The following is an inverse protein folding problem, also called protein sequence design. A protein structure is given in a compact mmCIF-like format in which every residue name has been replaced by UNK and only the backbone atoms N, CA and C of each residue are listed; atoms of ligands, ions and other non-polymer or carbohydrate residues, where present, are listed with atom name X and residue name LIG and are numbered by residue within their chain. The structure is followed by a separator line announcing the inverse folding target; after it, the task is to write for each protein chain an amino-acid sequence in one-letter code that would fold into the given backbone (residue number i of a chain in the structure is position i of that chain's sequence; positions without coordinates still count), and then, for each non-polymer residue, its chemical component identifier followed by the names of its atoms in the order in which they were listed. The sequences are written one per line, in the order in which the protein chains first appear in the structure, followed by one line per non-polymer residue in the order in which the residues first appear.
data_IF_885443882134
#
_entry.id   IF_885443882134
#
_cell.length_a   1.000
_cell.length_b   1.000
_cell.length_c   1.000
_cell.angle_alpha   90.00
_cell.angle_beta   90.00
_cell.angle_gamma   90.00
#
_symmetry.space_group_name_H-M   'P 1'
#
loop_
_entity.id
_entity.type
_entity.pdbx_description
1 polymer ?
#
# COMPACT_ATOMS: atom_id res chain seq x y z
N UNK A 1 24.53 -15.71 -16.97
CA UNK A 1 24.02 -15.36 -15.94
C UNK A 1 23.99 -16.28 -14.47
N UNK A 2 24.51 -17.31 -14.06
CA UNK A 2 24.24 -18.22 -13.36
C UNK A 2 25.52 -18.43 -12.30
N UNK A 3 26.85 -18.05 -12.79
CA UNK A 3 27.60 -18.66 -11.69
C UNK A 3 27.81 -16.91 -10.52
N UNK A 4 27.27 -15.96 -10.90
CA UNK A 4 27.05 -15.01 -9.78
C UNK A 4 25.74 -15.18 -8.63
N UNK A 5 24.59 -15.81 -8.83
CA UNK A 5 23.71 -16.20 -8.00
C UNK A 5 24.17 -17.35 -7.00
N UNK A 6 24.91 -18.35 -7.65
CA UNK A 6 25.14 -19.06 -6.27
C UNK A 6 26.34 -18.72 -5.55
N UNK A 7 27.83 -17.65 -5.76
CA UNK A 7 28.29 -17.28 -5.33
C UNK A 7 27.76 -16.30 -4.05
N UNK A 8 26.33 -15.19 -4.24
CA UNK A 8 26.03 -14.48 -3.62
C UNK A 8 25.53 -15.34 -2.48
N UNK A 9 24.66 -16.78 -2.98
CA UNK A 9 23.56 -17.35 -1.86
C UNK A 9 24.69 -18.24 -1.10
N UNK A 10 26.37 -18.61 -1.58
CA UNK A 10 27.37 -19.14 -0.44
C UNK A 10 27.76 -18.09 0.57
N UNK A 11 27.51 -16.61 0.20
CA UNK A 11 28.36 -15.77 1.41
C UNK A 11 27.19 -15.58 1.82
N UNK A 12 25.76 -15.15 1.60
CA UNK A 12 24.67 -15.42 2.44
C UNK A 12 24.73 -16.83 3.75
N UNK A 13 24.71 -17.60 3.15
CA UNK A 13 24.83 -18.93 4.28
C UNK A 13 25.69 -18.96 5.28
N UNK A 14 27.02 -18.32 4.67
CA UNK A 14 28.69 -18.18 5.61
C UNK A 14 27.88 -16.97 7.09
N UNK A 15 27.34 -15.81 6.03
CA UNK A 15 27.04 -14.87 7.29
C UNK A 15 25.44 -15.33 7.99
N UNK A 16 25.01 -16.13 7.78
CA UNK A 16 24.06 -16.49 8.40
C UNK A 16 24.60 -17.33 9.68
N UNK A 17 25.72 -18.41 9.51
CA UNK A 17 26.62 -19.09 10.14
C UNK A 17 27.14 -18.35 11.56
N UNK A 18 27.54 -17.25 10.75
CA UNK A 18 28.43 -16.08 11.92
C UNK A 18 27.15 -15.33 12.89
N UNK A 19 26.02 -15.04 11.96
CA UNK A 19 25.03 -14.52 12.69
C UNK A 19 24.34 -15.23 13.94
N UNK A 20 24.33 -16.45 13.60
CA UNK A 20 24.08 -17.44 15.28
C UNK A 20 24.47 -17.36 16.15
N UNK A 21 26.10 -17.35 15.66
CA UNK A 21 26.88 -16.98 16.74
C UNK A 21 27.14 -15.50 17.64
N UNK A 22 26.69 -14.73 17.39
CA UNK A 22 26.63 -13.79 17.80
C UNK A 22 25.23 -13.82 18.49
N UNK A 23 24.18 -13.86 17.81
CA UNK A 23 22.79 -13.73 18.97
C UNK A 23 22.62 -15.18 19.92
N UNK A 24 23.40 -16.51 19.97
CA UNK A 24 23.94 -17.04 21.12
C UNK A 24 24.57 -16.61 21.91
N UNK A 25 25.75 -15.56 21.78
CA UNK A 25 26.31 -15.31 22.87
C UNK A 25 25.61 -13.88 22.84
N UNK A 26 24.15 -13.72 22.82
CA UNK A 26 23.83 -12.25 23.14
C UNK A 26 24.42 -11.20 22.75
N UNK A 27 25.03 -10.96 21.74
CA UNK A 27 26.24 -10.01 20.95
C UNK A 27 24.89 -9.53 19.74
N UNK A 28 25.12 -8.38 19.71
CA UNK A 28 24.69 -7.67 17.99
C UNK A 28 25.07 -7.87 17.26
N UNK A 29 24.41 -7.89 16.49
CA UNK A 29 25.04 -8.49 14.76
C UNK A 29 25.75 -6.78 13.72
N UNK A 30 27.09 -7.42 13.83
CA UNK A 30 27.82 -6.20 13.08
C UNK A 30 26.92 -5.24 11.94
N UNK A 31 26.79 -4.35 11.59
CA UNK A 31 26.31 -4.11 10.72
C UNK A 31 26.80 -4.21 9.02
N UNK A 32 28.46 -4.42 9.04
CA UNK A 32 28.64 -5.13 7.67
C UNK A 32 27.64 -6.80 7.67
N UNK A 33 27.72 -7.33 8.56
CA UNK A 33 27.41 -8.77 8.50
C UNK A 33 25.60 -8.38 8.49
N UNK A 34 24.97 -7.39 9.15
CA UNK A 34 23.71 -7.47 8.68
C UNK A 34 23.82 -7.25 6.89
N UNK A 35 24.71 -6.48 6.54
CA UNK A 35 24.18 -5.55 4.97
C UNK A 35 24.07 -7.19 4.13
N UNK A 36 24.96 -7.79 4.41
CA UNK A 36 25.26 -9.10 3.49
C UNK A 36 24.06 -10.25 3.77
N UNK A 37 23.96 -10.38 4.70
CA UNK A 37 22.34 -11.12 5.21
C UNK A 37 21.17 -10.32 4.83
N UNK A 38 20.86 -9.08 4.63
CA UNK A 38 19.90 -8.31 4.21
C UNK A 38 20.55 -7.46 3.75
N UNK A 39 20.67 -7.39 2.15
CA UNK A 39 21.26 -6.68 1.13
C UNK A 39 20.11 -5.25 0.60
N UNK A 40 21.25 -4.46 1.15
CA UNK A 40 19.39 -3.18 1.06
C UNK A 40 19.44 -3.73 -0.88
N UNK A 41 17.69 -3.34 -0.79
CA UNK A 41 17.40 -3.14 -2.45
C UNK A 41 18.26 -1.94 -3.04
N UNK A 42 18.94 -2.46 -4.33
CA UNK A 42 18.90 -0.75 -5.25
C UNK A 42 17.92 0.13 -4.60
N UNK A 43 18.20 1.09 -3.84
CA UNK A 43 17.37 2.16 -3.97
C UNK A 43 18.25 3.23 -3.36
N UNK A 44 18.29 4.18 -3.74
CA UNK A 44 19.40 5.38 -3.60
C UNK A 44 19.05 5.65 -2.17
N UNK A 45 17.55 6.38 -2.04
CA UNK A 45 17.11 6.81 -0.33
C UNK A 45 16.09 5.66 0.16
N UNK A 46 16.20 5.58 1.29
CA UNK A 46 14.82 4.96 2.18
C UNK A 46 14.43 5.60 3.14
N UNK A 47 13.16 6.19 3.40
CA UNK A 47 12.50 6.95 3.94
C UNK A 47 12.01 5.89 5.43
N UNK A 48 13.25 6.39 6.25
CA UNK A 48 13.06 5.29 7.74
C UNK A 48 12.20 6.20 9.09
N UNK A 49 11.05 5.46 9.55
CA UNK A 49 10.78 6.14 10.82
C UNK A 49 9.77 4.57 11.53
N UNK A 50 9.80 5.49 13.15
CA UNK A 50 8.95 4.73 13.60
C UNK A 50 7.74 4.15 13.40
N UNK A 51 7.09 3.12 13.25
CA UNK A 51 5.73 2.20 13.01
C UNK A 51 5.90 2.61 11.37
N UNK A 52 6.80 2.46 10.92
CA UNK A 52 6.78 2.09 9.47
C UNK A 52 7.07 0.50 9.28
N UNK A 53 5.76 0.20 8.76
CA UNK A 53 5.43 -1.33 8.50
C UNK A 53 5.69 -1.94 7.32
N UNK A 54 6.32 -3.06 7.13
CA UNK A 54 6.72 -3.86 5.48
C UNK A 54 5.77 -3.50 4.72
N UNK A 55 5.82 -3.63 3.11
CA UNK A 55 5.15 -3.54 1.87
C UNK A 55 4.00 -5.13 2.36
N UNK A 56 4.58 -6.07 2.64
CA UNK A 56 3.65 -7.45 2.84
C UNK A 56 3.26 -7.55 4.21
N UNK A 57 3.22 -6.96 5.12
CA UNK A 57 2.46 -6.68 6.58
C UNK A 57 1.13 -5.68 5.63
N UNK A 58 1.46 -4.55 5.12
CA UNK A 58 0.55 -4.08 4.53
C UNK A 58 -0.38 -4.41 3.82
N UNK A 59 0.06 -5.68 2.99
CA UNK A 59 -0.75 -6.00 1.39
C UNK A 59 -1.45 -7.41 2.28
N UNK A 60 -0.90 -7.68 3.32
CA UNK A 60 -1.67 -9.07 4.08
C UNK A 60 -2.37 -8.74 5.16
N UNK A 61 -2.53 -7.71 5.72
CA UNK A 61 -3.46 -7.42 6.50
C UNK A 61 -4.64 -6.42 5.89
N UNK A 62 -4.62 -5.81 4.79
CA UNK A 62 -5.46 -4.95 4.22
C UNK A 62 -6.31 -6.28 3.56
N UNK A 63 -7.57 -6.03 4.21
CA UNK A 63 -8.74 -7.02 3.15
C UNK A 63 -9.38 -6.42 2.44
N UNK A 64 -9.54 -7.44 1.50
CA UNK A 64 -10.75 -6.41 0.47
C UNK A 64 -12.29 -6.88 0.91
N UNK A 65 -13.37 -5.82 0.52
CA UNK A 65 -14.73 -5.73 1.00
C UNK A 65 -15.48 -5.62 0.13
N UNK A 66 -17.04 -6.29 -0.16
CA UNK A 66 -17.33 -5.99 -0.70
C UNK A 66 -18.09 -4.75 -1.25
N UNK A 67 -18.35 -3.83 -1.93
CA UNK A 67 -18.70 -3.09 -3.25
C UNK A 67 -20.45 -3.31 -2.88
N UNK A 68 -21.38 -2.38 -2.00
CA UNK A 68 -22.30 -2.67 -2.54
C UNK A 68 -22.87 -1.61 -3.37
N UNK A 69 -23.95 -1.76 -4.15
CA UNK A 69 -24.40 -0.28 -4.60
C UNK A 69 -25.76 0.03 -3.92
N UNK A 70 -25.57 1.08 -3.40
CA UNK A 70 -26.35 2.39 -2.58
C UNK A 70 -27.61 2.99 -3.72
N UNK A 71 -26.88 3.31 -4.82
CA UNK A 71 -28.12 4.58 -5.68
C UNK A 71 -27.60 4.42 -7.27
N UNK A 72 -28.30 4.39 -7.72
CA UNK A 72 -28.28 4.96 -9.44
C UNK A 72 -28.27 6.30 -9.79
N UNK A 73 -27.55 6.97 -10.16
CA UNK A 73 -28.04 8.78 -10.74
C UNK A 73 -28.05 8.65 -12.58
N UNK A 74 -28.40 9.21 -13.40
CA UNK A 74 -29.87 9.57 -12.81
C UNK A 74 -30.83 8.63 -12.63
N UNK A 75 -32.16 8.31 -11.11
CA UNK A 75 -32.85 7.49 -10.42
C UNK A 75 -33.52 6.37 -11.32
N UNK A 76 -33.75 6.77 -12.52
CA UNK A 76 -34.52 5.45 -13.94
C UNK A 76 -33.15 5.56 -14.93
N UNK A 77 -32.17 5.70 -14.56
CA UNK A 77 -30.68 5.31 -15.60
C UNK A 77 -31.11 3.64 -15.52
N UNK A 78 -31.31 2.97 -17.03
CA UNK A 78 -30.70 1.76 -17.42
C UNK A 78 -29.21 1.78 -17.38
N UNK A 79 -28.38 0.72 -16.80
CA UNK A 79 -27.62 0.68 -16.58
C UNK A 79 -27.11 -0.81 -17.46
N UNK A 80 -26.95 -0.65 -18.48
CA UNK A 80 -25.83 -1.78 -19.62
C UNK A 80 -24.71 -2.31 -19.40
N UNK A 81 -24.96 -3.40 -19.07
CA UNK A 81 -23.29 -3.89 -18.26
C UNK A 81 -22.21 -3.82 -19.28
N UNK A 82 -22.49 -3.15 -20.49
CA UNK A 82 -21.37 -3.21 -21.82
C UNK A 82 -20.61 -1.95 -21.59
N UNK A 83 -21.51 -0.99 -21.24
CA UNK A 83 -21.33 0.20 -21.12
C UNK A 83 -20.23 0.87 -19.91
N UNK A 84 -19.84 1.83 -20.27
CA UNK A 84 -18.75 2.89 -19.15
C UNK A 84 -19.41 3.12 -18.08
N UNK A 85 -19.46 2.76 -16.97
CA UNK A 85 -20.31 3.61 -15.46
C UNK A 85 -19.12 4.17 -14.69
N UNK A 86 -19.49 5.49 -14.14
CA UNK A 86 -18.99 6.17 -14.01
C UNK A 86 -19.29 5.64 -12.36
N UNK A 87 -18.70 5.81 -11.18
CA UNK A 87 -18.80 4.88 -9.71
C UNK A 87 -18.14 5.75 -9.04
N UNK A 88 -19.11 6.49 -8.08
CA UNK A 88 -18.49 7.02 -6.67
C UNK A 88 -18.65 6.01 -5.67
N UNK A 89 -17.33 5.83 -4.76
CA UNK A 89 -17.08 4.49 -4.10
C UNK A 89 -16.88 5.67 -2.57
N UNK A 90 -17.94 4.97 -1.51
CA UNK A 90 -17.59 6.00 -0.22
C UNK A 90 -17.66 4.86 0.54
N UNK A 91 -16.50 5.14 1.34
CA UNK A 91 -15.63 3.97 2.74
C UNK A 91 -14.14 3.99 2.85
N UNK A 92 -13.44 3.29 3.59
CA UNK A 92 -12.08 3.42 4.03
C UNK A 92 -11.43 3.44 2.49
N UNK A 93 -10.75 4.27 2.23
CA UNK A 93 -9.78 4.12 0.96
C UNK A 93 -9.06 3.11 0.82
N UNK A 94 -8.60 2.41 1.90
CA UNK A 94 -7.67 1.69 1.98
C UNK A 94 -8.28 0.26 1.80
N UNK A 95 -9.08 0.25 1.90
CA UNK A 95 -10.02 -1.32 1.75
C UNK A 95 -10.31 -1.48 0.19
N UNK A 96 -10.70 -0.34 -0.30
CA UNK A 96 -11.33 -0.09 -1.30
C UNK A 96 -10.04 -0.11 -2.57
N UNK A 97 -8.88 0.59 -2.17
CA UNK A 97 -7.74 0.17 -2.96
C UNK A 97 -7.44 -1.23 -3.39
N UNK A 98 -7.49 -1.88 -2.09
CA UNK A 98 -7.13 -3.18 -2.07
C UNK A 98 -8.64 -3.97 -2.90
N UNK A 99 -9.94 -3.57 -2.98
CA UNK A 99 -11.09 -4.73 -3.36
C UNK A 99 -10.50 -4.34 -4.95
N UNK A 100 -10.34 -2.96 -5.60
CA UNK A 100 -9.85 -2.67 -6.54
C UNK A 100 -9.25 -3.78 -7.42
N UNK A 101 -7.92 -3.48 -6.58
CA UNK A 101 -6.72 -5.19 -6.77
C UNK A 101 -6.99 -6.33 -7.00
N UNK A 102 -7.55 -6.72 -6.17
CA UNK A 102 -9.04 -7.57 -5.82
C UNK A 102 -9.47 -8.36 -7.32
N UNK A 103 -10.52 -7.19 -8.01
CA UNK A 103 -11.21 -6.98 -9.27
C UNK A 103 -10.45 -7.13 -10.08
N UNK A 104 -9.27 -6.29 -10.27
CA UNK A 104 -7.92 -6.43 -11.26
C UNK A 104 -7.76 -8.03 -11.16
N UNK A 105 -7.43 -8.49 -10.49
CA UNK A 105 -6.87 -10.29 -10.60
C UNK A 105 -8.00 -10.74 -11.09
N UNK A 106 -9.80 -10.50 -10.55
CA UNK A 106 -10.55 -11.63 -11.24
C UNK A 106 -10.87 -11.03 -12.27
N UNK A 107 -10.06 -10.37 -13.34
CA UNK A 107 -10.80 -9.68 -14.33
C UNK A 107 -12.13 -8.88 -14.73
N UNK A 108 -12.26 -8.21 -13.91
CA UNK A 108 -13.63 -7.44 -12.97
C UNK A 108 -13.29 -6.21 -13.63
N UNK A 109 -12.58 -5.91 -13.38
CA UNK A 109 -11.91 -4.38 -14.04
C UNK A 109 -11.26 -3.95 -15.34
N UNK A 110 -12.13 -4.04 -16.11
CA UNK A 110 -11.38 -3.79 -17.51
C UNK A 110 -11.75 -2.65 -18.32
N UNK A 111 -11.42 -1.99 -19.05
CA UNK A 111 -11.28 -1.02 -20.06
C UNK A 111 -12.01 -1.10 -21.04
N UNK A 112 -12.83 -0.74 -21.67
CA UNK A 112 -13.53 -0.62 -23.03
C UNK A 112 -12.85 -0.86 -24.06
N UNK A 113 -10.93 -1.05 -23.71
CA UNK A 113 -10.53 -1.58 -25.37
C UNK A 113 -9.89 -2.95 -24.81
N UNK A 114 -10.53 -3.76 -23.79
CA UNK A 114 -10.31 -4.87 -22.96
C UNK A 114 -8.84 -4.87 -22.22
N UNK A 115 -7.63 -4.05 -22.14
CA UNK A 115 -6.89 -4.00 -21.19
C UNK A 115 -7.73 -4.24 -19.80
N UNK A 116 -6.39 -4.66 -18.74
CA UNK A 116 -7.21 -4.35 -17.41
C UNK A 116 -6.60 -3.67 -16.17
N UNK A 117 -7.62 -2.94 -15.38
CA UNK A 117 -7.46 -1.94 -14.44
C UNK A 117 -6.89 -0.87 -14.65
N UNK A 118 -6.60 0.11 -13.80
CA UNK A 118 -6.48 1.40 -13.84
C UNK A 118 -5.97 1.82 -14.46
N UNK A 119 -5.98 3.48 -15.85
CA UNK A 119 -5.08 3.51 -16.41
C UNK A 119 -4.38 4.75 -16.06
N UNK A 120 -5.08 5.66 -14.97
CA UNK A 120 -4.97 7.11 -14.58
C UNK A 120 -5.29 6.89 -13.11
N UNK A 121 -4.41 7.27 -12.03
CA UNK A 121 -4.64 7.62 -10.76
C UNK A 121 -4.49 9.28 -10.50
N UNK A 122 -5.74 9.91 -9.75
CA UNK A 122 -5.52 11.17 -9.76
C UNK A 122 -6.23 11.15 -8.17
N UNK A 123 -4.93 11.88 -7.12
CA UNK A 123 -4.90 11.98 -6.12
C UNK A 123 -4.55 13.30 -5.39
N UNK A 124 -6.17 13.55 -4.34
CA UNK A 124 -6.14 14.83 -3.37
C UNK A 124 -6.11 13.85 -1.98
N UNK A 125 -4.70 13.76 -1.52
CA UNK A 125 -4.58 13.37 -0.30
C UNK A 125 -4.58 14.64 0.84
N UNK A 126 -4.89 14.25 2.25
CA UNK A 126 -4.50 15.41 3.48
C UNK A 126 -3.57 15.67 3.60
N UNK A 127 -3.44 16.81 3.71
CA UNK A 127 -2.02 17.63 3.62
C UNK A 127 -1.47 18.16 4.76
N UNK A 128 -1.80 17.41 6.14
CA UNK A 128 -1.07 17.53 7.19
C UNK A 128 -1.71 18.89 7.80
N UNK A 129 -2.87 19.48 7.73
CA UNK A 129 -2.94 20.85 8.14
C UNK A 129 -2.99 21.35 9.23
N UNK A 130 -3.88 19.92 10.28
CA UNK A 130 -4.73 19.99 11.24
C UNK A 130 -5.22 20.92 11.61
N UNK A 131 -6.30 20.80 10.57
CA UNK A 131 -7.17 21.36 10.67
C UNK A 131 -8.50 20.58 10.63
N UNK A 132 -10.07 20.94 11.09
CA UNK A 132 -11.23 20.18 10.56
C UNK A 132 -11.76 21.05 9.50
N UNK A 133 -12.07 19.68 9.06
CA UNK A 133 -13.01 20.06 7.72
C UNK A 133 -14.48 20.07 7.82
N UNK A 134 -15.37 21.05 8.29
CA UNK A 134 -16.71 20.72 8.65
C UNK A 134 -17.51 21.16 7.06
N UNK A 135 -18.85 20.27 7.09
CA UNK A 135 -19.72 20.37 6.06
C UNK A 135 -20.75 21.46 6.85
N UNK A 136 -20.50 22.37 5.28
CA UNK A 136 -21.77 23.54 5.43
C UNK A 136 -22.05 24.39 7.25
N UNK A 137 -21.31 24.22 8.24
CA UNK A 137 -21.31 25.31 9.40
C UNK A 137 -21.73 24.00 9.93
N UNK A 138 -22.61 22.94 10.02
CA UNK A 138 -22.43 22.05 10.73
C UNK A 138 -21.36 21.65 11.59
N UNK A 139 -21.84 20.90 12.76
CA UNK A 139 -20.98 20.11 14.05
C UNK A 139 -20.55 18.88 13.11
N UNK A 140 -20.59 18.90 12.29
CA UNK A 140 -20.37 17.26 11.35
C UNK A 140 -19.27 17.58 11.04
N UNK A 141 -18.09 16.40 11.32
CA UNK A 141 -16.78 16.91 10.62
C UNK A 141 -16.75 15.93 9.20
N UNK A 142 -16.41 16.78 8.28
CA UNK A 142 -16.23 15.82 6.79
C UNK A 142 -14.79 15.16 6.87
N UNK A 143 -14.22 15.35 7.39
CA UNK A 143 -12.72 14.76 7.80
C UNK A 143 -11.98 15.93 8.60
N UNK A 144 -10.98 14.62 9.30
CA UNK A 144 -10.00 15.61 10.25
C UNK A 144 -8.46 15.33 9.42
N UNK A 145 -7.89 16.30 9.19
CA UNK A 145 -6.59 16.56 8.66
C UNK A 145 -5.42 16.06 9.81
N UNK A 146 -5.57 15.99 11.22
CA UNK A 146 -5.20 15.80 12.15
C UNK A 146 -3.70 15.15 11.94
N UNK A 147 -3.05 14.21 11.42
CA UNK A 147 -2.37 13.11 11.14
C UNK A 147 -1.29 14.13 11.48
N UNK A 148 -0.51 14.05 11.61
CA UNK A 148 1.24 14.70 11.13
C UNK A 148 2.20 13.60 11.27
N UNK A 149 3.75 14.51 10.88
CA UNK A 149 4.69 13.26 11.06
C UNK A 149 5.12 11.81 10.78
N UNK A 150 5.54 11.05 11.78
CA UNK A 150 5.52 9.64 11.02
C UNK A 150 4.39 8.91 10.75
N UNK A 151 3.74 9.14 11.49
CA UNK A 151 1.94 8.46 11.24
C UNK A 151 1.32 9.32 9.68
N UNK A 152 1.69 10.43 9.48
CA UNK A 152 1.22 10.93 8.46
C UNK A 152 1.85 10.34 7.12
N UNK A 153 3.42 10.48 7.16
CA UNK A 153 3.09 9.32 6.39
C UNK A 153 3.52 8.16 6.06
N UNK A 154 3.07 7.10 6.91
CA UNK A 154 2.46 5.86 6.76
C UNK A 154 1.63 5.76 6.22
N UNK A 155 0.36 6.65 6.45
CA UNK A 155 -0.63 6.91 6.26
C UNK A 155 -1.19 7.16 4.63
N UNK A 156 0.07 8.11 4.32
CA UNK A 156 0.08 8.05 2.82
C UNK A 156 0.91 6.86 2.10
N UNK A 157 1.54 6.52 2.64
CA UNK A 157 2.45 5.42 1.78
C UNK A 157 1.47 3.80 1.91
N UNK A 158 0.86 3.89 3.12
CA UNK A 158 -0.09 2.64 2.94
C UNK A 158 -1.09 2.51 1.50
N UNK A 159 -1.42 4.05 1.10
CA UNK A 159 -2.39 3.71 0.42
C UNK A 159 -1.38 4.03 -1.13
N UNK A 160 -0.33 4.14 -1.36
CA UNK A 160 0.42 4.23 -2.38
C UNK A 160 1.13 2.90 -2.63
N UNK A 161 1.29 2.06 -1.83
CA UNK A 161 1.56 0.51 -1.96
C UNK A 161 0.45 -0.54 -2.78
#
# INVERSE_FOLDING_TARGET
MSYTNQNKKAIQLQALEVAREYIENNQEIPNELSRVLFPPEKREYELTYWGKESREQILSQTIPVPLQEDRIFPPNATVNSNEWINKLIFGENLQILKTLIQMKKDGKLKNTDGTDGVRLIYIDPPFSTRQEFKVNGEEQVAYADKLSGAAFIEFIRKRLI
#
